data_IF_573546913704
#
_entry.id   IF_573546913704
#
_cell.length_a   1.000
_cell.length_b   1.000
_cell.length_c   1.000
_cell.angle_alpha   90.00
_cell.angle_beta   90.00
_cell.angle_gamma   90.00
#
_symmetry.space_group_name_H-M   'P 1'
#
loop_
_entity.id
_entity.type
_entity.pdbx_description
1 polymer ?
#
# COMPACT_ATOMS: atom_id res chain seq x y z
N UNK A 1 -3.06 1.09 -14.55
CA UNK A 1 -3.11 0.82 -13.20
C UNK A 1 -3.62 -1.02 -13.36
N UNK A 2 -4.17 -1.25 -14.63
CA UNK A 2 -3.92 -3.25 -15.08
C UNK A 2 -3.21 -3.70 -14.92
N UNK A 3 -1.89 -3.27 -15.17
CA UNK A 3 -0.32 -3.93 -14.55
C UNK A 3 -0.09 -4.48 -13.27
N UNK A 4 -0.88 -3.96 -12.18
CA UNK A 4 -0.83 -4.33 -10.61
C UNK A 4 -1.69 -5.31 -10.52
N UNK A 5 -2.34 -5.43 -11.47
CA UNK A 5 -3.42 -6.72 -10.85
C UNK A 5 -2.89 -8.22 -10.38
N UNK A 6 -1.51 -8.29 -11.00
CA UNK A 6 -0.88 -9.63 -10.59
C UNK A 6 -0.62 -9.38 -9.18
N UNK A 7 -0.01 -7.76 -8.47
CA UNK A 7 0.89 -7.70 -7.00
C UNK A 7 -0.91 -8.03 -6.21
N UNK A 8 -1.88 -7.27 -6.93
CA UNK A 8 -3.08 -7.14 -5.92
C UNK A 8 -3.53 -8.71 -5.74
N UNK A 9 -3.56 -9.63 -6.83
CA UNK A 9 -3.84 -10.82 -6.61
C UNK A 9 -2.87 -12.03 -5.49
N UNK A 10 -1.64 -11.40 -5.26
CA UNK A 10 -0.48 -11.90 -4.64
C UNK A 10 -1.14 -11.37 -2.93
N UNK A 11 -1.29 -9.96 -3.03
CA UNK A 11 -1.53 -9.66 -1.52
C UNK A 11 -2.72 -10.42 -1.23
N UNK A 12 -3.81 -10.23 -1.68
CA UNK A 12 -5.09 -11.12 -1.36
C UNK A 12 -5.19 -12.08 -1.17
N UNK A 13 -4.31 -13.03 -1.91
CA UNK A 13 -3.76 -14.28 -1.41
C UNK A 13 -3.20 -14.50 0.26
N UNK A 14 -2.06 -13.91 0.29
CA UNK A 14 -1.39 -13.77 1.74
C UNK A 14 -2.73 -13.45 2.65
N UNK A 15 -3.41 -12.18 2.21
CA UNK A 15 -4.34 -12.06 2.73
C UNK A 15 -5.40 -12.81 3.43
N UNK A 16 -5.93 -13.76 2.30
CA UNK A 16 -6.99 -14.77 2.61
C UNK A 16 -6.35 -15.59 3.81
N UNK A 17 -4.70 -16.24 3.31
CA UNK A 17 -4.07 -17.11 4.14
C UNK A 17 -3.80 -16.62 5.51
N UNK A 18 -3.50 -15.31 6.06
CA UNK A 18 -3.50 -14.67 7.06
C UNK A 18 -4.97 -14.85 7.94
N UNK A 19 -5.92 -14.37 7.17
CA UNK A 19 -7.20 -14.72 7.48
C UNK A 19 -7.53 -15.76 8.07
N UNK A 20 -7.47 -17.16 7.70
CA UNK A 20 -6.89 -18.38 8.01
C UNK A 20 -6.96 -18.78 9.65
N UNK A 21 -5.64 -17.73 9.90
CA UNK A 21 -5.32 -17.79 11.60
C UNK A 21 -6.28 -16.94 12.18
N UNK A 22 -7.53 -16.88 12.04
CA UNK A 22 -8.31 -15.56 12.50
C UNK A 22 -9.86 -16.28 12.87
N UNK A 23 -11.15 -15.95 13.82
CA UNK A 23 -11.80 -16.56 13.53
C UNK A 23 -12.89 -15.38 12.61
N UNK A 24 -13.93 -16.01 11.93
CA UNK A 24 -14.37 -15.23 10.74
C UNK A 24 -14.87 -13.86 11.10
N UNK A 25 -15.20 -13.82 12.06
CA UNK A 25 -15.72 -12.44 12.68
C UNK A 25 -14.48 -11.44 12.79
N UNK A 26 -13.54 -11.93 12.97
CA UNK A 26 -12.00 -11.21 12.66
C UNK A 26 -11.33 -10.98 11.94
N UNK A 27 -11.59 -11.03 10.51
CA UNK A 27 -11.00 -10.99 9.25
C UNK A 27 -10.30 -9.37 8.87
N UNK A 28 -9.95 -9.70 8.03
CA UNK A 28 -9.48 -8.57 7.53
C UNK A 28 -10.10 -8.41 5.55
N UNK A 29 -10.77 -7.03 5.32
CA UNK A 29 -11.29 -7.15 3.85
C UNK A 29 -10.09 -7.76 2.55
N UNK A 30 -10.12 -7.80 1.40
CA UNK A 30 -9.40 -8.25 0.52
C UNK A 30 -9.62 -6.98 -0.11
N UNK A 31 -8.45 -6.75 -1.05
CA UNK A 31 -8.71 -5.54 -2.08
C UNK A 31 -9.38 -6.36 -3.10
N UNK A 32 -9.76 -4.95 -3.46
CA UNK A 32 -10.96 -5.40 -4.31
C UNK A 32 -10.49 -4.97 -6.07
N UNK A 33 -10.06 -6.27 -6.54
CA UNK A 33 -9.56 -6.17 -8.29
C UNK A 33 -10.11 -5.57 -9.12
N UNK A 34 -12.17 -5.83 -9.01
CA UNK A 34 -12.91 -5.24 -10.25
C UNK A 34 -12.58 -3.81 -9.68
N UNK A 35 -12.25 -2.83 -8.68
CA UNK A 35 -12.24 -1.53 -8.65
C UNK A 35 -10.86 -0.87 -8.90
N UNK A 36 -10.05 -1.42 -10.02
CA UNK A 36 -8.83 -0.93 -9.91
C UNK A 36 -8.41 0.12 -10.76
N UNK A 37 -9.39 0.62 -11.35
CA UNK A 37 -9.43 1.70 -11.99
C UNK A 37 -10.26 3.01 -11.34
N UNK A 38 -10.82 2.39 -10.17
CA UNK A 38 -12.08 3.57 -9.12
C UNK A 38 -10.94 4.03 -7.96
N UNK A 39 -11.34 5.53 -8.40
CA UNK A 39 -10.07 6.33 -7.54
C UNK A 39 -10.48 6.04 -5.80
N UNK A 40 -11.87 5.72 -5.96
CA UNK A 40 -11.71 5.57 -4.29
C UNK A 40 -11.58 4.12 -3.21
N UNK A 41 -10.97 3.29 -4.31
CA UNK A 41 -10.32 2.38 -3.71
C UNK A 41 -8.92 2.63 -4.11
N UNK A 42 -8.49 2.95 -5.06
CA UNK A 42 -6.89 2.95 -5.64
C UNK A 42 -6.62 4.20 -6.32
N UNK A 43 -5.79 5.33 -5.35
CA UNK A 43 -5.36 6.28 -6.19
C UNK A 43 -4.00 6.12 -6.63
N UNK A 44 -4.29 6.95 -8.09
CA UNK A 44 -3.30 7.18 -9.01
C UNK A 44 -2.64 8.49 -8.76
N UNK A 45 -1.29 8.89 -8.36
CA UNK A 45 -0.86 10.04 -8.21
C UNK A 45 -0.33 10.75 -9.03
N UNK A 46 -0.65 10.47 -10.30
CA UNK A 46 0.47 10.02 -11.43
C UNK A 46 -0.99 11.74 -11.86
N UNK A 47 -0.17 12.55 -12.62
CA UNK A 47 -0.59 13.92 -13.05
C UNK A 47 -1.47 14.92 -11.87
N UNK A 48 -0.92 14.44 -10.68
CA UNK A 48 -2.07 15.25 -9.45
C UNK A 48 -1.94 15.67 -8.60
N UNK A 49 -1.81 17.07 -7.83
CA UNK A 49 -1.63 18.07 -6.97
C UNK A 49 -1.78 16.95 -5.65
N UNK A 50 -1.28 17.13 -4.70
CA UNK A 50 -1.41 16.58 -3.37
C UNK A 50 -2.76 16.83 -2.76
N UNK A 51 -3.20 18.21 -2.68
CA UNK A 51 -4.57 18.50 -2.39
C UNK A 51 -5.35 18.39 -3.15
N UNK A 52 -5.62 17.61 -4.38
CA UNK A 52 -6.02 17.33 -4.93
C UNK A 52 -6.70 15.87 -5.12
N UNK A 53 -6.03 15.15 -4.57
CA UNK A 53 -5.81 13.40 -4.06
C UNK A 53 -6.61 12.98 -2.84
N UNK A 54 -7.86 12.13 -3.22
CA UNK A 54 -9.02 11.71 -2.41
C UNK A 54 -8.41 10.43 -2.19
N UNK A 55 -7.58 10.06 -0.69
CA UNK A 55 -7.09 8.74 -0.40
C UNK A 55 -8.25 7.72 -0.13
N UNK A 56 -7.88 6.73 -0.65
CA UNK A 56 -8.21 5.38 -0.97
C UNK A 56 -9.07 5.06 0.62
N UNK A 57 -10.25 4.50 0.98
CA UNK A 57 -10.84 3.48 1.62
C UNK A 57 -10.24 3.98 2.86
N UNK A 58 -11.38 5.03 3.28
CA UNK A 58 -11.33 5.78 4.55
C UNK A 58 -9.48 5.82 5.42
N UNK A 59 -9.12 7.17 5.03
CA UNK A 59 -7.87 7.67 5.44
C UNK A 59 -7.58 7.83 7.08
N UNK A 60 -8.97 7.85 7.48
CA UNK A 60 -8.80 8.40 8.79
C UNK A 60 -9.16 7.40 9.80
N UNK A 61 -8.94 6.13 9.35
CA UNK A 61 -9.12 5.25 10.22
C UNK A 61 -7.37 4.19 10.03
N UNK A 62 -6.94 3.50 11.24
CA UNK A 62 -6.31 2.29 11.08
C UNK A 62 -6.28 1.41 10.36
N UNK A 63 -4.66 0.57 9.79
CA UNK A 63 -5.11 -0.26 9.09
C UNK A 63 -3.78 -0.63 8.19
N UNK A 64 -3.58 -1.49 7.12
CA UNK A 64 -2.11 -1.72 6.50
C UNK A 64 -2.58 -0.77 4.52
N UNK A 65 -1.18 0.26 4.68
CA UNK A 65 -1.53 1.05 3.36
C UNK A 65 -0.33 -0.25 2.12
N UNK A 66 -0.98 0.33 0.93
CA UNK A 66 0.38 0.02 -0.22
C UNK A 66 0.57 1.43 -0.93
N UNK A 67 1.98 1.50 -1.04
CA UNK A 67 1.78 2.13 -2.63
C UNK A 67 2.77 1.29 -3.27
N UNK A 68 2.65 0.99 -4.70
CA UNK A 68 3.29 0.78 -5.94
C UNK A 68 3.70 1.70 -7.09
N UNK A 69 4.80 1.15 -7.48
CA UNK A 69 5.47 1.94 -8.65
C UNK A 69 6.22 0.98 -9.63
N UNK A 70 7.00 1.52 -10.74
CA UNK A 70 7.86 0.85 -11.53
C UNK A 70 9.08 1.88 -11.49
N UNK A 71 10.14 1.17 -11.85
CA UNK A 71 11.75 1.90 -11.95
C UNK A 71 11.24 2.08 -13.34
N UNK A 72 11.40 3.64 -13.26
CA UNK A 72 11.59 4.48 -14.33
C UNK A 72 12.41 3.91 -16.02
N UNK A 73 13.48 3.55 -15.43
CA UNK A 73 14.66 2.63 -16.27
C UNK A 73 14.00 1.33 -16.76
N UNK A 74 12.97 0.36 -15.82
CA UNK A 74 12.76 -0.57 -16.54
C UNK A 74 11.12 -1.10 -15.80
N UNK A 75 10.39 -0.36 -17.06
CA UNK A 75 8.52 -0.32 -16.69
C UNK A 75 8.03 -1.81 -16.56
N UNK A 76 8.74 -3.39 -16.40
CA UNK A 76 8.32 -4.17 -15.54
C UNK A 76 9.05 -4.95 -14.45
N UNK A 77 9.86 -4.03 -13.93
CA UNK A 77 10.18 -3.93 -12.45
C UNK A 77 9.44 -3.48 -11.44
N UNK A 78 8.64 -3.56 -11.06
CA UNK A 78 8.02 -3.23 -9.72
C UNK A 78 7.79 -3.39 -8.63
N UNK A 79 7.89 -2.15 -8.02
CA UNK A 79 8.22 -2.02 -5.96
C UNK A 79 6.96 -2.32 -5.89
N UNK A 80 6.63 -2.93 -4.47
CA UNK A 80 5.92 -2.49 -3.51
C UNK A 80 6.45 -2.26 -2.09
N UNK A 81 5.63 -1.16 -1.42
CA UNK A 81 5.90 -0.64 -0.02
C UNK A 81 4.59 -0.94 1.01
N UNK A 82 5.09 -1.55 2.19
CA UNK A 82 3.42 -1.83 2.90
C UNK A 82 4.02 -1.16 4.08
N UNK A 83 2.66 -0.70 4.74
CA UNK A 83 2.90 0.38 5.66
C UNK A 83 2.28 -0.33 6.62
N UNK A 84 2.17 0.16 7.99
CA UNK A 84 0.99 0.12 8.89
C UNK A 84 0.74 1.90 9.51
N UNK A 85 -0.72 1.64 9.82
CA UNK A 85 -1.63 2.63 10.94
C UNK A 85 -2.22 1.75 11.81
N UNK A 86 -1.55 2.16 12.82
CA UNK A 86 -2.40 1.31 14.10
C UNK A 86 -2.50 2.61 15.45
N UNK A 87 -2.96 2.12 16.43
CA UNK A 87 -3.53 2.63 17.69
C UNK A 87 -3.33 3.98 17.62
N UNK A 88 -2.58 4.32 17.23
CA UNK A 88 -2.46 6.22 17.61
C UNK A 88 -2.18 6.71 16.12
N UNK A 89 -2.67 6.44 14.88
CA UNK A 89 -1.68 6.66 13.95
C UNK A 89 -3.13 6.38 12.54
N UNK A 90 -3.29 7.46 11.44
CA UNK A 90 -4.21 6.96 10.43
C UNK A 90 -3.33 6.50 9.45
N UNK A 91 -4.11 5.88 8.20
CA UNK A 91 -3.47 5.47 7.31
C UNK A 91 -2.95 6.99 5.92
N UNK A 92 -4.17 7.73 6.56
CA UNK A 92 -3.93 9.26 5.21
C UNK A 92 -2.66 9.99 6.02
N UNK A 93 -2.51 9.90 7.38
CA UNK A 93 -1.50 10.68 8.25
C UNK A 93 -0.15 10.02 7.58
N UNK A 94 -0.27 8.54 7.60
CA UNK A 94 1.08 8.04 7.49
C UNK A 94 1.73 8.11 5.99
N UNK A 95 0.67 7.90 4.78
CA UNK A 95 0.80 8.41 3.43
C UNK A 95 1.21 9.35 3.68
N UNK A 96 0.66 10.54 3.95
CA UNK A 96 1.30 12.22 3.99
C UNK A 96 2.77 12.02 4.22
N UNK A 97 3.43 11.62 5.47
CA UNK A 97 4.22 11.35 6.42
C UNK A 97 5.15 10.90 4.99
N UNK A 98 4.93 9.82 4.56
CA UNK A 98 6.08 9.21 3.24
C UNK A 98 5.90 10.18 2.09
N UNK A 99 5.04 10.71 1.74
CA UNK A 99 5.21 12.16 0.72
C UNK A 99 5.23 13.50 0.61
N UNK A 100 5.09 14.09 1.84
CA UNK A 100 4.94 15.54 2.13
C UNK A 100 6.59 16.07 1.11
N UNK A 101 7.75 15.43 1.45
CA UNK A 101 8.40 16.03 1.03
C UNK A 101 8.92 15.38 -0.91
N UNK A 102 8.14 14.45 -1.21
CA UNK A 102 8.57 13.81 -2.82
C UNK A 102 7.27 13.68 -3.74
N UNK A 103 6.42 14.31 -3.25
CA UNK A 103 4.86 14.25 -3.97
C UNK A 103 5.01 15.41 -5.31
N UNK A 104 4.97 15.36 -6.27
CA UNK A 104 5.00 15.94 -7.22
C UNK A 104 4.06 15.47 -8.37
N UNK A 105 3.44 16.47 -8.87
CA UNK A 105 2.12 16.32 -9.41
C UNK A 105 2.57 15.15 -11.04
N UNK A 106 3.74 15.74 -11.47
CA UNK A 106 3.85 14.74 -12.67
C UNK A 106 5.05 13.38 -12.40
N UNK A 107 5.43 13.84 -11.29
CA UNK A 107 6.80 13.06 -10.64
C UNK A 107 6.76 12.55 -9.80
N UNK A 108 5.79 12.11 -8.93
CA UNK A 108 6.09 11.26 -7.20
C UNK A 108 6.49 10.07 -7.45
N UNK A 109 8.13 10.36 -7.20
CA UNK A 109 9.16 9.61 -7.76
C UNK A 109 9.76 9.28 -6.08
N UNK A 110 9.77 7.79 -5.67
CA UNK A 110 10.59 7.58 -5.04
C UNK A 110 12.56 6.83 -4.91
N UNK A 111 13.17 6.46 -3.94
CA UNK A 111 14.53 5.52 -4.61
C UNK A 111 13.71 4.73 -3.96
N UNK A 112 14.55 3.18 -4.99
CA UNK A 112 14.53 1.90 -4.56
C UNK A 112 15.93 1.36 -3.46
N UNK A 113 15.94 0.66 -3.19
CA UNK A 113 17.11 -0.42 -2.70
C UNK A 113 18.31 0.47 -3.07
N UNK A 114 18.47 0.08 -4.61
CA UNK A 114 19.39 0.54 -5.48
C UNK A 114 19.70 1.98 -6.04
N UNK A 115 19.06 2.67 -5.24
CA UNK A 115 19.25 4.68 -5.51
C UNK A 115 18.26 4.36 -6.67
N UNK A 116 17.79 3.62 -7.40
CA UNK A 116 16.87 3.65 -8.78
C UNK A 116 15.46 4.72 -8.56
N UNK A 117 15.61 5.38 -9.68
CA UNK A 117 14.07 5.79 -9.09
C UNK A 117 13.00 5.09 -9.98
N UNK A 118 11.78 5.40 -9.32
CA UNK A 118 10.65 4.49 -8.93
C UNK A 118 9.45 5.52 -8.88
N UNK A 119 8.67 5.34 -10.04
CA UNK A 119 7.54 6.54 -10.20
C UNK A 119 6.58 5.55 -9.36
N UNK A 120 6.28 6.27 -8.41
CA UNK A 120 4.46 5.89 -7.95
C UNK A 120 3.28 5.59 -8.44
N UNK A 121 2.66 4.96 -8.95
CA UNK A 121 1.33 5.05 -9.95
C UNK A 121 0.26 3.97 -9.20
N UNK A 122 0.09 4.01 -8.23
CA UNK A 122 -0.85 3.00 -7.68
C UNK A 122 -0.87 3.44 -5.84
N UNK A 123 -1.69 3.42 -5.01
CA UNK A 123 -1.81 3.60 -3.74
C UNK A 123 -3.11 3.02 -3.28
N UNK A 124 -3.18 2.08 -2.12
CA UNK A 124 -4.21 1.38 -1.67
C UNK A 124 -3.75 1.29 -0.19
N UNK A 125 -5.21 0.42 0.66
CA UNK A 125 -5.35 0.06 1.55
C UNK A 125 -6.37 -1.03 2.24
N UNK A 126 -5.87 -1.36 3.05
CA UNK A 126 -6.53 -2.55 4.32
C UNK A 126 -7.32 -1.42 5.07
N UNK A 127 -8.27 -0.90 5.13
CA UNK A 127 -8.51 0.25 6.42
C UNK A 127 -9.46 -1.20 7.40
N UNK A 128 -8.73 -0.99 8.59
CA UNK A 128 -9.70 -1.98 9.58
C UNK A 128 -10.84 -1.16 10.41
N UNK A 129 -11.91 -1.38 9.76
CA UNK A 129 -12.96 -0.57 10.02
C UNK A 129 -13.74 -1.61 11.51
N UNK A 130 -13.22 -2.79 11.95
CA UNK A 130 -13.20 -2.95 13.44
C UNK A 130 -12.22 -2.35 13.97
N UNK A 131 -12.63 -1.38 14.90
CA UNK A 131 -11.39 -0.68 15.59
C UNK A 131 -10.80 -1.69 16.51
N UNK A 132 -11.52 -2.39 16.97
CA UNK A 132 -11.19 -3.50 18.16
C UNK A 132 -9.90 -4.45 17.75
N UNK A 133 -9.62 -4.05 15.96
CA UNK A 133 -8.87 -5.40 15.97
C UNK A 133 -7.49 -4.75 15.22
N UNK A 134 -7.61 -3.05 15.44
CA UNK A 134 -6.09 -1.83 14.92
C UNK A 134 -4.77 -2.73 15.74
N UNK A 135 -4.72 -3.02 16.63
CA UNK A 135 -3.52 -3.91 17.34
C UNK A 135 -3.05 -5.02 16.47
N UNK A 136 -3.90 -5.52 15.44
CA UNK A 136 -3.30 -6.95 14.74
C UNK A 136 -2.86 -5.76 13.74
N UNK A 137 -2.97 -4.41 13.34
CA UNK A 137 -2.60 -3.97 11.74
C UNK A 137 -0.84 -4.49 11.85
N UNK A 138 0.15 -4.40 12.85
CA UNK A 138 1.84 -4.63 13.13
C UNK A 138 1.98 -6.25 12.54
N UNK A 139 0.97 -7.12 13.15
CA UNK A 139 1.19 -8.05 12.47
C UNK A 139 0.75 -8.93 10.99
N UNK A 140 -0.36 -8.08 10.45
CA UNK A 140 -0.70 -8.25 9.26
C UNK A 140 0.41 -7.73 8.22
N UNK A 141 0.83 -6.10 8.58
CA UNK A 141 2.03 -5.91 7.99
C UNK A 141 3.69 -6.36 7.89
N UNK A 142 3.85 -7.34 8.50
CA UNK A 142 5.07 -8.15 8.99
C UNK A 142 4.71 -9.40 8.44
N UNK A 143 3.43 -9.96 8.38
CA UNK A 143 3.21 -11.30 7.41
C UNK A 143 3.28 -10.79 6.36
N UNK A 144 2.73 -9.82 5.14
CA UNK A 144 2.66 -9.26 4.37
C UNK A 144 4.47 -8.88 3.79
N UNK A 145 5.02 -8.69 4.65
CA UNK A 145 6.54 -7.96 3.94
C UNK A 145 6.90 -9.44 4.31
N UNK A 146 7.25 -10.54 5.17
CA UNK A 146 7.72 -11.59 5.15
C UNK A 146 7.21 -12.67 3.73
N UNK A 147 5.64 -12.77 3.30
CA UNK A 147 5.46 -13.61 2.39
C UNK A 147 5.38 -12.94 1.01
N UNK A 148 5.56 -11.31 0.71
CA UNK A 148 5.46 -11.01 -0.73
C UNK A 148 7.00 -10.57 -0.75
N UNK A 149 8.28 -10.49 -0.17
CA UNK A 149 9.58 -9.87 -0.48
C UNK A 149 9.96 -11.18 -1.30
N UNK A 150 9.72 -12.57 -1.49
CA UNK A 150 9.66 -13.34 -2.81
C UNK A 150 9.01 -13.38 -3.84
N UNK A 151 7.80 -12.40 -3.69
CA UNK A 151 7.06 -12.03 -4.82
C UNK A 151 7.57 -10.83 -5.80
N UNK A 152 8.15 -10.38 -5.19
CA UNK A 152 7.82 -8.77 -5.44
C UNK A 152 9.05 -7.96 -4.54
N UNK A 153 10.11 -7.57 -5.50
CA UNK A 153 11.17 -5.89 -4.41
C UNK A 153 9.89 -5.10 -3.44
N UNK A 154 10.17 -5.06 -2.05
CA UNK A 154 10.05 -4.53 -1.59
C UNK A 154 11.03 -3.34 -1.16
N UNK A 155 10.40 -1.93 -0.63
CA UNK A 155 10.56 -0.75 -0.20
C UNK A 155 11.08 -0.70 0.83
N UNK A 156 10.25 -1.98 1.82
CA UNK A 156 10.25 -1.58 3.45
C UNK A 156 12.05 -2.09 3.91
N UNK A 157 12.88 -1.94 3.43
CA UNK A 157 14.06 -2.77 3.56
C UNK A 157 14.30 -1.42 3.60
N UNK A 158 14.42 -0.15 3.35
CA UNK A 158 15.82 0.77 3.59
C UNK A 158 14.44 1.74 4.92
N UNK A 159 15.05 1.15 5.93
CA UNK A 159 14.54 2.23 7.44
C UNK A 159 14.36 3.71 6.98
N UNK A 160 13.53 4.12 7.22
CA UNK A 160 13.37 5.61 7.36
C UNK A 160 14.89 6.26 7.56
N UNK A 161 15.76 6.83 6.44
CA UNK A 161 16.83 7.57 6.69
C UNK A 161 16.62 8.75 5.91
#
# INVERSE_FOLDING_TARGET
MKKYLPVIKKINAHVTDFNSYLRKEFTFPLLNEDKLNDQTYYLNPTGKEWNDCQFPRNPHIGGVYFYMGETVSRRDDFHVYIGKASMKSKIGERLYNHFKNCWKTNETIIRNNRGEPVLIELITSIPFENEALIFLAPALEEYLIDKLRSDFPLFNIIGNN
#
